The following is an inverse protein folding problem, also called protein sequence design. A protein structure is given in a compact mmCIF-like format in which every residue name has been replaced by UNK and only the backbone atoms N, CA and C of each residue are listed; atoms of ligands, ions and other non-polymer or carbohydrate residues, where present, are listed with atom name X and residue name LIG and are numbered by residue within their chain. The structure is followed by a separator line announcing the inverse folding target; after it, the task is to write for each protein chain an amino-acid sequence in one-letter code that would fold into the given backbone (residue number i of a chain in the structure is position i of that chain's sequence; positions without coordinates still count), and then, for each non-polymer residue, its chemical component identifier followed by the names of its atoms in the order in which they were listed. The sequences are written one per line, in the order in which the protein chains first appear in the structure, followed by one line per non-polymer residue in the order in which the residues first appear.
data_IF_566484073892
#
_entry.id   IF_566484073892
#
_cell.length_a   1.000
_cell.length_b   1.000
_cell.length_c   1.000
_cell.angle_alpha   90.00
_cell.angle_beta   90.00
_cell.angle_gamma   90.00
#
_symmetry.space_group_name_H-M   'P 1'
#
loop_
_entity.id
_entity.type
_entity.pdbx_description
1 polymer ?
#
# COMPACT_ATOMS: atom_id res chain seq x y z
N UNK A 1 -29.64 -22.27 13.16
CA UNK A 1 -28.58 -23.33 14.25
C UNK A 1 -27.66 -23.84 13.61
N UNK A 2 -26.24 -23.48 13.85
CA UNK A 2 -24.83 -23.80 13.64
C UNK A 2 -23.98 -23.03 14.49
N UNK A 3 -23.18 -23.56 15.52
CA UNK A 3 -22.30 -23.22 16.45
C UNK A 3 -20.99 -23.29 15.90
N UNK A 4 -20.64 -22.53 14.99
CA UNK A 4 -18.82 -22.37 14.82
C UNK A 4 -18.28 -22.66 15.95
N UNK A 5 -17.69 -23.33 16.16
CA UNK A 5 -16.94 -23.66 17.35
C UNK A 5 -15.31 -22.61 17.21
N UNK A 6 -15.25 -22.05 17.90
CA UNK A 6 -14.44 -21.13 18.10
C UNK A 6 -12.47 -21.57 18.36
N UNK A 7 -11.36 -21.60 17.56
CA UNK A 7 -10.01 -21.36 17.82
C UNK A 7 -9.63 -21.03 19.37
N UNK A 8 -9.07 -21.80 19.84
CA UNK A 8 -9.04 -21.43 21.07
C UNK A 8 -6.80 -21.48 20.73
N UNK A 9 -6.16 -20.54 21.38
CA UNK A 9 -4.91 -20.81 21.44
C UNK A 9 -3.67 -20.93 22.61
N UNK A 10 -3.87 -21.97 22.49
CA UNK A 10 -2.97 -22.69 23.44
C UNK A 10 -1.56 -21.44 24.21
N UNK A 11 -1.46 -21.00 25.15
CA UNK A 11 -0.96 -20.20 25.99
C UNK A 11 -0.24 -21.41 27.11
N UNK A 12 0.81 -22.07 27.01
CA UNK A 12 1.66 -22.41 28.15
C UNK A 12 2.30 -23.36 27.73
N UNK A 13 4.18 -22.95 27.46
CA UNK A 13 5.13 -23.95 28.03
C UNK A 13 6.16 -22.91 28.58
N UNK A 14 6.51 -23.32 29.74
CA UNK A 14 8.08 -22.01 30.14
C UNK A 14 9.29 -23.01 30.14
N UNK A 15 9.75 -21.72 29.93
CA UNK A 15 11.66 -22.34 29.77
C UNK A 15 12.06 -22.88 31.12
N UNK A 16 12.83 -23.90 30.64
CA UNK A 16 14.13 -24.75 31.78
C UNK A 16 15.55 -24.43 31.20
N UNK A 17 16.17 -23.61 31.87
CA UNK A 17 17.34 -23.73 32.18
C UNK A 17 17.82 -24.76 33.00
N UNK A 18 19.16 -25.55 32.96
CA UNK A 18 20.18 -26.13 33.25
C UNK A 18 21.74 -26.01 32.87
N UNK A 19 22.63 -26.06 33.35
CA UNK A 19 23.51 -25.35 33.31
C UNK A 19 24.56 -26.64 33.43
N UNK A 20 26.06 -26.16 33.63
CA UNK A 20 27.08 -27.38 33.38
C UNK A 20 27.46 -28.48 32.28
N UNK A 21 28.73 -28.72 31.60
CA UNK A 21 29.54 -28.26 32.23
C UNK A 21 31.03 -27.91 30.73
N UNK A 22 32.20 -27.45 30.82
CA UNK A 22 32.97 -26.67 29.75
C UNK A 22 34.35 -27.88 30.09
N UNK A 23 35.10 -28.23 28.93
CA UNK A 23 36.29 -27.78 28.97
C UNK A 23 37.05 -27.02 27.88
N UNK A 24 38.33 -26.39 28.21
CA UNK A 24 39.06 -25.57 27.56
C UNK A 24 39.82 -26.47 26.63
N UNK A 25 40.37 -25.36 25.38
CA UNK A 25 41.67 -25.26 24.90
C UNK A 25 41.72 -24.11 24.28
N UNK A 26 42.90 -23.59 24.65
CA UNK A 26 43.43 -22.20 24.34
C UNK A 26 43.84 -21.52 22.94
N UNK A 27 44.52 -20.45 22.62
CA UNK A 27 44.42 -19.39 21.65
C UNK A 27 45.17 -19.31 20.61
N UNK A 28 45.16 -18.56 19.64
CA UNK A 28 46.06 -18.49 18.12
C UNK A 28 45.68 -16.74 18.10
N UNK A 29 46.71 -16.00 18.06
CA UNK A 29 46.89 -14.77 17.93
C UNK A 29 47.02 -14.74 16.49
N UNK A 30 46.52 -13.78 15.85
CA UNK A 30 47.11 -13.33 14.18
C UNK A 30 47.08 -11.75 14.40
N UNK A 31 48.45 -11.37 13.59
CA UNK A 31 48.76 -10.24 14.18
C UNK A 31 48.02 -9.28 13.03
N UNK A 32 48.28 -8.01 13.27
CA UNK A 32 48.14 -6.78 12.25
C UNK A 32 48.89 -6.61 11.21
N UNK A 33 49.21 -6.22 10.02
CA UNK A 33 50.20 -5.60 8.76
C UNK A 33 48.86 -4.65 7.75
N UNK A 34 48.80 -3.74 7.82
CA UNK A 34 48.62 -2.93 6.87
C UNK A 34 48.47 -3.11 5.81
N UNK A 35 47.85 -2.63 4.50
CA UNK A 35 48.39 -2.51 3.11
C UNK A 35 47.28 -1.72 2.58
N UNK A 36 47.20 0.16 2.48
CA UNK A 36 46.74 0.89 1.80
C UNK A 36 46.63 0.78 0.43
N UNK A 37 45.45 0.39 0.10
CA UNK A 37 45.69 0.48 -1.39
C UNK A 37 44.44 2.06 -1.44
N UNK A 38 44.94 3.43 -2.51
CA UNK A 38 44.55 4.10 -3.34
C UNK A 38 42.81 4.11 -3.57
N UNK A 39 41.80 4.05 -3.16
CA UNK A 39 40.63 3.45 -3.44
C UNK A 39 40.40 5.06 -3.98
N UNK A 40 40.42 5.53 -5.27
CA UNK A 40 39.72 6.89 -5.79
C UNK A 40 38.70 6.24 -6.24
N UNK A 41 37.66 6.23 -5.23
CA UNK A 41 36.11 6.45 -5.79
C UNK A 41 35.89 7.96 -5.97
N UNK A 42 35.63 7.95 -7.61
CA UNK A 42 34.94 9.07 -8.11
C UNK A 42 33.85 8.91 -7.75
N UNK A 43 33.30 9.37 -6.70
CA UNK A 43 31.99 9.34 -6.38
C UNK A 43 31.04 10.29 -7.55
N UNK A 44 30.05 9.99 -8.51
CA UNK A 44 29.44 10.53 -9.26
C UNK A 44 28.17 10.68 -8.38
N UNK A 45 27.88 11.93 -8.17
CA UNK A 45 26.47 12.32 -7.08
C UNK A 45 25.68 12.45 -8.56
N UNK A 46 25.32 11.19 -9.10
CA UNK A 46 23.61 11.43 -9.88
C UNK A 46 22.50 11.37 -8.57
N UNK A 47 21.44 11.83 -8.72
CA UNK A 47 20.16 12.48 -8.35
C UNK A 47 19.40 11.30 -8.53
N UNK A 48 19.49 10.40 -7.90
CA UNK A 48 18.06 9.04 -8.40
C UNK A 48 16.86 10.01 -7.93
N UNK A 49 15.73 10.40 -8.99
CA UNK A 49 14.44 10.56 -8.88
C UNK A 49 14.03 9.19 -8.44
N UNK A 50 13.00 9.95 -7.35
CA UNK A 50 12.39 9.13 -6.52
C UNK A 50 11.31 8.58 -7.66
N UNK A 51 10.63 6.86 -7.39
CA UNK A 51 9.48 6.41 -8.28
C UNK A 51 8.27 7.12 -7.46
N UNK A 52 7.24 7.39 -8.70
CA UNK A 52 6.25 7.91 -7.55
C UNK A 52 4.79 6.64 -7.97
N UNK A 53 4.77 6.09 -6.92
CA UNK A 53 3.48 5.03 -6.65
C UNK A 53 2.25 6.44 -5.92
N UNK A 54 1.50 6.47 -7.42
CA UNK A 54 -0.04 6.76 -6.88
C UNK A 54 -0.75 5.80 -6.62
N UNK A 55 -1.21 5.94 -5.47
CA UNK A 55 -2.95 5.67 -4.54
C UNK A 55 -3.66 6.43 -4.53
N UNK A 56 -4.43 5.76 -5.76
CA UNK A 56 -5.79 6.71 -6.66
C UNK A 56 -6.72 5.74 -5.33
N UNK A 57 -8.00 6.17 -4.84
CA UNK A 57 -9.08 5.74 -4.07
C UNK A 57 -10.13 6.16 -3.50
N UNK A 58 -11.18 5.23 -3.96
CA UNK A 58 -12.61 5.98 -3.20
C UNK A 58 -12.95 5.98 -1.89
N UNK A 59 -13.41 6.50 -0.93
CA UNK A 59 -13.87 5.82 0.10
C UNK A 59 -14.76 7.02 0.70
N UNK A 60 -16.68 6.25 0.80
CA UNK A 60 -17.73 6.77 1.57
C UNK A 60 -17.49 7.29 2.95
N UNK A 61 -16.98 6.08 3.52
CA UNK A 61 -17.14 5.89 4.70
C UNK A 61 -15.31 5.88 5.53
N UNK A 62 -14.39 6.26 4.58
CA UNK A 62 -13.08 6.54 5.18
C UNK A 62 -12.67 5.14 5.49
N UNK A 63 -13.12 3.99 5.56
CA UNK A 63 -12.23 2.94 5.77
C UNK A 63 -11.21 2.42 4.59
N UNK A 64 -11.56 2.79 3.59
CA UNK A 64 -10.52 2.64 2.33
C UNK A 64 -9.52 3.50 2.86
N UNK A 65 -10.05 5.00 3.00
CA UNK A 65 -9.27 6.13 2.80
C UNK A 65 -7.53 5.65 4.05
N UNK A 66 -8.43 5.07 5.50
CA UNK A 66 -8.05 4.04 6.33
C UNK A 66 -6.39 3.59 5.89
N UNK A 67 -7.43 2.56 5.17
CA UNK A 67 -6.07 1.55 4.45
C UNK A 67 -5.29 2.13 3.17
N UNK A 68 -5.62 3.04 2.66
CA UNK A 68 -4.48 4.23 1.58
C UNK A 68 -3.51 4.88 2.08
N UNK A 69 -4.00 5.77 3.95
CA UNK A 69 -2.65 6.19 4.32
C UNK A 69 -1.58 5.21 4.90
N UNK A 70 -2.43 3.70 5.33
CA UNK A 70 -1.38 3.14 5.90
C UNK A 70 -0.55 1.92 4.53
N UNK A 71 -0.85 2.35 3.47
CA UNK A 71 -0.38 1.93 2.38
C UNK A 71 0.74 3.12 2.03
N UNK A 72 0.35 4.03 1.70
CA UNK A 72 1.45 5.61 1.63
C UNK A 72 2.49 5.64 2.76
N UNK A 73 1.94 5.10 3.79
CA UNK A 73 3.22 4.79 5.00
C UNK A 73 4.30 3.62 4.91
N UNK A 74 4.06 2.46 4.14
CA UNK A 74 4.50 1.65 3.71
C UNK A 74 5.44 1.25 2.52
N UNK A 75 4.69 1.88 1.44
CA UNK A 75 5.44 3.06 0.26
C UNK A 75 6.60 3.71 0.72
N UNK A 76 6.75 4.90 1.56
CA UNK A 76 7.38 6.04 1.51
C UNK A 76 8.10 5.13 2.72
N UNK A 77 8.39 4.15 3.30
CA UNK A 77 9.03 3.40 4.20
C UNK A 77 10.04 3.03 3.15
N UNK A 78 10.61 2.83 1.68
CA UNK A 78 10.96 1.77 0.70
C UNK A 78 12.18 3.57 0.24
N UNK A 79 13.34 2.86 0.39
CA UNK A 79 14.31 4.05 -0.70
C UNK A 79 14.20 3.83 -1.75
N UNK A 80 14.19 5.26 -1.93
CA UNK A 80 14.02 5.67 -3.74
C UNK A 80 12.50 5.41 -3.91
N UNK A 81 11.37 5.77 -3.40
CA UNK A 81 9.81 5.06 -3.54
C UNK A 81 9.17 6.89 -2.54
N UNK A 82 8.28 6.87 -3.61
CA UNK A 82 7.71 8.24 -2.84
C UNK A 82 5.65 7.95 -3.17
N UNK A 83 4.73 7.63 -2.47
CA UNK A 83 3.59 7.49 -2.48
C UNK A 83 2.68 8.68 -2.49
N UNK A 84 1.75 8.93 -3.56
CA UNK A 84 1.25 10.00 -3.35
C UNK A 84 -0.48 9.84 -3.24
N UNK A 85 -1.24 9.97 -2.36
CA UNK A 85 -2.62 9.84 -2.26
C UNK A 85 -3.40 10.95 -3.40
N UNK A 86 -4.61 10.16 -3.73
CA UNK A 86 -5.53 10.89 -4.50
C UNK A 86 -6.87 9.80 -4.73
N UNK A 87 -7.73 11.07 -4.45
CA UNK A 87 -9.50 10.49 -4.16
C UNK A 87 -9.78 10.67 -4.94
N UNK A 88 -10.66 9.54 -5.65
CA UNK A 88 -11.62 9.54 -6.85
C UNK A 88 -12.83 10.36 -6.81
N UNK A 89 -12.96 11.65 -7.63
CA UNK A 89 -14.25 12.04 -7.36
C UNK A 89 -15.53 11.84 -7.01
N UNK A 90 -16.13 12.25 -6.13
CA UNK A 90 -17.64 11.70 -5.68
C UNK A 90 -18.59 11.99 -6.63
N UNK A 91 -19.82 11.17 -7.05
CA UNK A 91 -20.91 11.03 -7.75
C UNK A 91 -22.28 11.75 -7.81
N UNK A 92 -21.97 11.25 -6.11
CA UNK A 92 -23.22 11.27 -5.18
C UNK A 92 -23.81 12.27 -4.94
N UNK A 93 -24.91 13.15 -5.42
CA UNK A 93 -25.30 15.02 -5.03
C UNK A 93 -25.39 14.90 -3.10
N UNK A 94 -24.81 15.77 -2.90
CA UNK A 94 -24.64 16.23 -1.38
C UNK A 94 -25.68 15.31 -0.34
N UNK A 95 -26.74 15.91 -0.95
CA UNK A 95 -28.44 15.68 0.03
C UNK A 95 -28.62 13.87 0.15
N UNK A 96 -28.02 13.46 -0.72
CA UNK A 96 -27.82 11.87 -1.04
C UNK A 96 -26.63 11.19 0.21
N UNK A 97 -25.73 12.09 0.51
CA UNK A 97 -24.54 11.99 0.98
C UNK A 97 -25.13 12.09 2.78
N UNK A 98 -25.50 13.40 2.94
CA UNK A 98 -25.98 13.74 4.31
C UNK A 98 -26.89 12.57 4.65
N UNK A 99 -28.08 12.18 4.08
CA UNK A 99 -28.83 10.77 4.30
C UNK A 99 -28.10 10.09 4.68
N UNK A 100 -27.26 9.51 3.64
CA UNK A 100 -26.46 8.54 3.97
C UNK A 100 -25.51 8.74 5.66
N UNK A 101 -25.35 9.69 6.05
CA UNK A 101 -24.73 10.13 6.79
C UNK A 101 -22.72 10.04 6.74
N UNK A 102 -22.86 10.23 5.55
CA UNK A 102 -21.37 10.13 5.02
C UNK A 102 -20.78 10.78 5.75
N UNK A 103 -19.52 10.57 6.27
CA UNK A 103 -18.60 11.76 7.41
C UNK A 103 -17.92 12.75 6.12
N UNK A 104 -17.84 13.99 6.78
CA UNK A 104 -16.98 14.50 5.68
C UNK A 104 -15.35 14.27 5.14
N UNK A 105 -15.23 14.77 4.06
CA UNK A 105 -13.89 14.55 3.86
C UNK A 105 -12.55 15.60 4.55
N UNK A 106 -11.61 15.18 4.54
CA UNK A 106 -10.85 15.85 4.73
C UNK A 106 -9.91 16.56 3.14
N UNK A 107 -9.85 17.85 3.75
CA UNK A 107 -8.90 18.45 2.41
C UNK A 107 -7.87 18.42 1.81
N UNK A 108 -6.95 17.72 3.15
CA UNK A 108 -5.23 17.49 2.89
C UNK A 108 -5.35 15.80 1.83
N UNK A 109 -6.15 15.35 1.32
CA UNK A 109 -6.31 14.89 -0.06
C UNK A 109 -6.32 14.77 -1.09
N UNK A 110 -6.32 15.62 -1.99
CA UNK A 110 -6.63 16.31 -3.37
C UNK A 110 -7.22 15.02 -3.94
N UNK A 111 -7.99 15.38 -4.90
CA UNK A 111 -8.93 14.69 -5.59
C UNK A 111 -8.07 14.63 -6.85
N UNK A 112 -7.97 13.08 -7.34
CA UNK A 112 -7.66 13.62 -8.98
C UNK A 112 -8.59 14.22 -10.22
N UNK A 113 -7.79 15.28 -10.52
CA UNK A 113 -8.70 16.45 -11.19
C UNK A 113 -8.97 15.41 -12.73
N UNK A 114 -7.77 14.81 -13.37
CA UNK A 114 -8.15 14.18 -14.65
C UNK A 114 -7.22 12.94 -14.56
N UNK A 115 -7.98 12.07 -15.32
CA UNK A 115 -7.12 10.50 -15.22
C UNK A 115 -6.22 10.65 -16.04
N UNK A 116 -5.86 11.50 -16.83
CA UNK A 116 -4.22 11.93 -17.28
C UNK A 116 -3.18 12.35 -16.30
N UNK A 117 -3.28 12.44 -15.20
CA UNK A 117 -2.24 12.12 -14.06
C UNK A 117 -1.63 11.42 -14.12
N UNK A 118 -2.78 9.92 -14.38
CA UNK A 118 -1.51 8.70 -13.77
C UNK A 118 -0.53 8.42 -14.54
N UNK A 119 -0.06 9.15 -16.19
CA UNK A 119 0.72 8.79 -16.75
C UNK A 119 2.34 9.19 -15.60
N UNK A 120 2.03 10.41 -14.68
CA UNK A 120 3.31 10.51 -14.01
C UNK A 120 3.73 9.79 -12.83
N UNK A 121 2.65 8.25 -13.19
CA UNK A 121 3.01 8.07 -11.79
C UNK A 121 4.11 6.45 -12.44
N UNK A 122 5.07 6.19 -11.93
CA UNK A 122 5.46 4.53 -12.08
C UNK A 122 5.02 3.17 -12.20
N UNK A 123 3.80 3.37 -11.06
CA UNK A 123 2.66 2.67 -10.47
C UNK A 123 1.86 2.80 -9.70
N UNK A 124 0.55 2.03 -9.53
CA UNK A 124 -0.43 2.74 -9.55
C UNK A 124 -0.90 1.74 -8.23
N UNK A 125 -1.79 2.02 -7.06
CA UNK A 125 -2.37 1.10 -6.42
C UNK A 125 -3.96 1.85 -5.94
N UNK A 126 -4.55 1.36 -7.02
CA UNK A 126 -6.42 1.40 -6.75
C UNK A 126 -7.14 0.66 -5.25
N UNK A 127 -7.39 1.70 -4.81
CA UNK A 127 -8.13 1.16 -3.41
C UNK A 127 -10.00 1.92 -3.69
N UNK A 128 -10.71 0.64 -3.00
CA UNK A 128 -12.33 0.70 -3.32
C UNK A 128 -12.99 0.00 -2.47
N UNK A 129 -14.05 0.06 -2.09
CA UNK A 129 -15.39 -0.57 -1.32
C UNK A 129 -15.89 -1.56 -2.34
N UNK A 130 -16.38 -2.42 -1.73
CA UNK A 130 -17.23 -3.68 -2.65
C UNK A 130 -18.22 -3.25 -2.36
N UNK A 131 -19.07 -3.26 -3.59
CA UNK A 131 -20.53 -3.02 -4.00
C UNK A 131 -20.83 -4.26 -4.64
N UNK A 132 -21.51 -5.06 -4.03
CA UNK A 132 -22.08 -6.22 -4.89
C UNK A 132 -21.06 -7.30 -5.56
N UNK A 133 -19.45 -7.59 -5.14
CA UNK A 133 -18.89 -8.43 -5.68
C UNK A 133 -17.91 -7.37 -7.02
N UNK A 134 -18.70 -5.76 -6.79
CA UNK A 134 -17.61 -5.15 -7.82
C UNK A 134 -17.53 -3.77 -7.04
N UNK A 135 -16.47 -3.19 -7.86
CA UNK A 135 -16.01 -1.39 -7.34
C UNK A 135 -17.22 -0.83 -7.12
N UNK A 136 -17.28 0.51 -6.60
CA UNK A 136 -18.13 1.55 -6.44
C UNK A 136 -18.52 2.04 -7.73
N UNK A 137 -19.35 2.92 -8.22
CA UNK A 137 -19.60 3.12 -9.57
C UNK A 137 -18.67 4.45 -9.38
N UNK A 138 -18.50 5.19 -8.84
CA UNK A 138 -16.80 6.47 -8.01
C UNK A 138 -15.87 5.85 -9.28
N UNK A 139 -15.42 5.09 -9.03
CA UNK A 139 -14.56 4.15 -9.38
C UNK A 139 -14.75 3.67 -10.45
N UNK A 140 -15.35 3.10 -11.04
CA UNK A 140 -15.99 2.79 -12.43
C UNK A 140 -15.75 3.53 -13.08
N UNK A 141 -16.60 5.08 -13.13
CA UNK A 141 -16.74 6.39 -13.52
C UNK A 141 -15.28 7.03 -13.92
N UNK A 142 -14.35 6.90 -12.95
CA UNK A 142 -12.86 7.35 -12.63
C UNK A 142 -12.36 6.68 -14.21
N UNK A 143 -12.52 5.29 -14.13
CA UNK A 143 -11.83 4.44 -15.38
C UNK A 143 -12.76 4.51 -16.25
N UNK A 144 -13.82 4.62 -16.23
CA UNK A 144 -14.30 5.18 -17.85
C UNK A 144 -13.99 6.43 -18.22
N UNK A 145 -13.70 7.42 -17.64
CA UNK A 145 -12.58 8.61 -18.03
C UNK A 145 -11.12 8.55 -18.91
N UNK A 146 -10.73 7.26 -18.44
CA UNK A 146 -9.30 6.83 -19.01
C UNK A 146 -9.07 6.16 -20.28
N UNK A 147 -10.35 6.50 -20.84
CA UNK A 147 -10.43 6.04 -22.69
C UNK A 147 -9.53 6.61 -23.49
N UNK A 148 -9.01 7.93 -23.49
CA UNK A 148 -7.86 8.49 -24.00
C UNK A 148 -6.57 7.41 -24.10
N UNK A 149 -6.20 7.50 -23.03
CA UNK A 149 -5.27 6.65 -22.02
C UNK A 149 -4.71 5.53 -22.70
N UNK A 150 -6.12 4.61 -22.65
CA UNK A 150 -6.49 3.86 -23.23
C UNK A 150 -5.98 3.04 -24.92
N UNK A 151 -6.43 4.47 -25.54
CA UNK A 151 -6.50 4.25 -27.19
C UNK A 151 -4.94 4.60 -27.18
N UNK A 152 -3.74 5.35 -26.79
CA UNK A 152 -2.86 5.82 -26.81
C UNK A 152 -1.60 4.52 -25.93
N UNK A 153 -2.22 3.71 -25.40
CA UNK A 153 -1.55 2.82 -24.22
C UNK A 153 -0.62 3.33 -23.41
N UNK A 154 -0.44 4.22 -23.31
CA UNK A 154 0.04 5.57 -22.37
C UNK A 154 -0.01 5.17 -20.77
N UNK A 155 -0.89 3.63 -20.39
CA UNK A 155 -0.34 2.94 -19.11
C UNK A 155 -0.01 1.75 -19.29
N UNK A 156 0.21 1.05 -20.54
CA UNK A 156 0.95 0.28 -20.64
C UNK A 156 2.51 -0.24 -20.40
N UNK A 157 2.50 -1.17 -19.51
CA UNK A 157 3.56 -2.09 -18.41
C UNK A 157 3.77 -1.49 -17.34
N UNK A 158 2.87 -0.17 -16.68
CA UNK A 158 2.83 0.32 -15.60
C UNK A 158 2.74 -1.25 -14.55
N UNK A 159 3.24 -1.49 -13.50
CA UNK A 159 2.64 -1.75 -11.94
C UNK A 159 0.78 -1.22 -11.63
N UNK A 160 0.55 -2.42 -11.75
CA UNK A 160 -0.73 -1.91 -10.70
C UNK A 160 -1.00 -2.72 -9.84
N UNK A 161 -1.78 -2.22 -8.89
CA UNK A 161 -2.22 -3.38 -7.76
C UNK A 161 -3.81 -2.88 -7.16
N UNK A 162 -4.23 -3.62 -6.43
CA UNK A 162 -5.51 -3.30 -5.66
C UNK A 162 -5.74 -3.68 -4.72
N UNK A 163 -6.80 -2.57 -3.29
CA UNK A 163 -6.84 -3.09 -2.61
C UNK A 163 -8.16 -2.48 -1.65
N UNK A 164 -9.01 -3.71 -1.55
CA UNK A 164 -10.16 -3.77 -0.99
C UNK A 164 -10.64 -3.58 0.30
N UNK A 165 -12.23 -3.17 0.67
CA UNK A 165 -12.82 -3.19 1.79
C UNK A 165 -14.00 -3.52 1.76
N UNK A 166 -14.50 -4.24 2.77
CA UNK A 166 -15.87 -5.26 2.75
C UNK A 166 -16.54 -4.81 4.13
N UNK A 167 -17.52 -5.22 4.10
CA UNK A 167 -18.52 -5.17 5.95
C UNK A 167 -18.27 -6.77 6.71
N UNK A 168 -18.33 -7.60 5.69
CA UNK A 168 -18.52 -9.03 6.37
C UNK A 168 -17.12 -9.79 5.71
N UNK A 169 -16.65 -10.56 6.53
CA UNK A 169 -15.86 -11.77 5.70
C UNK A 169 -16.94 -12.47 4.56
N UNK A 170 -16.54 -12.66 3.26
CA UNK A 170 -16.60 -13.32 2.07
C UNK A 170 -17.81 -12.50 1.27
N UNK A 171 -17.82 -11.18 1.81
CA UNK A 171 -18.43 -10.03 1.13
C UNK A 171 -17.79 -10.09 -0.09
N UNK A 172 -17.01 -10.68 -0.54
CA UNK A 172 -16.54 -9.89 -1.71
C UNK A 172 -14.90 -9.49 -2.06
N UNK A 173 -14.05 -9.62 -0.90
CA UNK A 173 -13.14 -9.67 -0.90
C UNK A 173 -11.89 -9.31 -1.91
N UNK A 174 -12.41 -10.66 -2.90
CA UNK A 174 -11.31 -11.46 -3.53
C UNK A 174 -12.10 -11.00 -4.94
N UNK A 175 -13.45 -11.43 -4.94
CA UNK A 175 -14.50 -11.28 -6.52
C UNK A 175 -14.18 -9.60 -6.69
N UNK A 176 -14.50 -8.61 -6.08
CA UNK A 176 -14.37 -7.36 -6.38
C UNK A 176 -12.62 -6.75 -6.73
N UNK A 177 -11.83 -7.55 -6.47
CA UNK A 177 -10.69 -6.90 -6.91
C UNK A 177 -10.39 -7.18 -8.46
#
# INVERSE_FOLDING_TARGET
MGKGGGCVPSKKKPSSISAEVAPANAPLSIDSAAAALPSTTTTSSQSISKLKIFIVFYSMYGHVEGLARRLKRGVDGVDGVEAVLFRVPETLPPDVLEQMRAPPKDDDIPEISSAAELVAADGVLFGFPTRYGCMAAQMKAFFDSTGQLWKEQKLAGKPAGFFVSTGTQGGGQETTA
#
